data_IF_766690765029
#
_entry.id   IF_766690765029
#
_cell.length_a   1.000
_cell.length_b   1.000
_cell.length_c   1.000
_cell.angle_alpha   90.00
_cell.angle_beta   90.00
_cell.angle_gamma   90.00
#
_symmetry.space_group_name_H-M   'P 1'
#
loop_
_entity.id
_entity.type
_entity.pdbx_description
1 polymer ?
#
# COMPACT_ATOMS: atom_id res chain seq x y z
N UNK A 1 -20.22 26.36 -62.32
CA UNK A 1 -19.87 24.56 -62.14
C UNK A 1 -19.19 24.49 -60.62
N UNK A 2 -20.09 24.23 -59.48
CA UNK A 2 -20.42 23.05 -59.23
C UNK A 2 -19.37 21.87 -58.89
N UNK A 3 -18.94 21.41 -57.63
CA UNK A 3 -18.59 19.96 -56.81
C UNK A 3 -17.21 20.37 -56.44
N UNK A 4 -17.51 19.59 -55.26
CA UNK A 4 -17.98 18.74 -53.87
C UNK A 4 -17.73 19.05 -53.00
N UNK A 5 -18.49 19.13 -51.74
CA UNK A 5 -18.38 19.10 -50.33
C UNK A 5 -18.03 17.24 -50.01
N UNK A 6 -16.99 16.95 -49.60
CA UNK A 6 -17.03 15.99 -49.03
C UNK A 6 -16.84 15.92 -47.53
N UNK A 7 -18.42 15.22 -46.95
CA UNK A 7 -18.54 15.45 -45.70
C UNK A 7 -18.28 13.87 -45.42
N UNK A 8 -17.24 13.82 -44.70
CA UNK A 8 -17.00 12.30 -43.89
C UNK A 8 -17.36 12.16 -42.32
N UNK A 9 -18.03 11.71 -42.67
CA UNK A 9 -19.36 11.07 -40.85
C UNK A 9 -18.38 9.94 -40.89
N UNK A 10 -18.34 9.47 -39.43
CA UNK A 10 -17.78 8.52 -39.09
C UNK A 10 -16.71 8.80 -37.82
N UNK A 11 -16.44 8.44 -36.82
CA UNK A 11 -16.84 7.20 -35.70
C UNK A 11 -16.69 7.52 -34.16
N UNK A 12 -18.47 6.78 -34.12
CA UNK A 12 -18.64 6.95 -32.46
C UNK A 12 -17.66 6.03 -31.69
N UNK A 13 -16.46 6.55 -30.82
CA UNK A 13 -15.73 5.58 -30.34
C UNK A 13 -17.02 5.66 -28.92
N UNK A 14 -16.87 3.80 -28.81
CA UNK A 14 -17.55 3.64 -27.13
C UNK A 14 -16.60 3.43 -26.21
N UNK A 15 -16.64 4.61 -25.40
CA UNK A 15 -15.93 4.47 -24.34
C UNK A 15 -15.87 3.87 -23.55
N UNK A 16 -15.07 2.75 -23.25
CA UNK A 16 -16.00 1.84 -21.96
C UNK A 16 -15.12 2.37 -20.68
N UNK A 17 -16.34 2.57 -19.72
CA UNK A 17 -15.86 3.25 -18.24
C UNK A 17 -15.24 2.76 -17.59
N UNK A 18 -13.82 2.64 -17.36
CA UNK A 18 -13.10 2.20 -16.36
C UNK A 18 -12.56 2.88 -15.34
N UNK A 19 -13.92 2.55 -14.56
CA UNK A 19 -13.32 2.92 -13.39
C UNK A 19 -11.87 3.24 -12.41
N UNK A 20 -11.78 4.46 -12.92
CA UNK A 20 -10.66 4.96 -11.82
C UNK A 20 -10.43 4.73 -10.22
N UNK A 21 -9.80 3.41 -10.05
CA UNK A 21 -9.75 3.96 -8.23
C UNK A 21 -9.13 5.02 -7.98
N UNK A 22 -9.47 5.56 -7.39
CA UNK A 22 -8.80 7.48 -6.74
C UNK A 22 -7.79 7.09 -6.17
N UNK A 23 -6.80 7.44 -6.50
CA UNK A 23 -5.56 6.73 -5.92
C UNK A 23 -5.33 8.01 -4.52
N UNK A 24 -5.10 7.33 -3.57
CA UNK A 24 -4.70 7.51 -1.98
C UNK A 24 -3.56 8.30 -2.26
N UNK A 25 -3.67 9.33 -3.06
CA UNK A 25 -2.53 10.48 -2.80
C UNK A 25 -2.70 11.75 -2.71
N UNK A 26 -2.42 12.41 -1.58
CA UNK A 26 -2.85 14.09 -1.33
C UNK A 26 -3.01 14.88 -2.86
N UNK A 27 -4.59 15.46 -2.82
CA UNK A 27 -4.45 16.71 -4.40
C UNK A 27 -2.77 17.56 -4.01
N UNK A 28 -2.08 17.65 -5.13
CA UNK A 28 -1.09 18.44 -5.34
C UNK A 28 -1.96 19.82 -5.73
N UNK A 29 -1.30 20.94 -5.49
CA UNK A 29 -1.79 22.36 -5.44
C UNK A 29 -0.58 22.82 -6.43
N UNK A 30 -0.99 23.60 -7.62
CA UNK A 30 0.13 24.45 -7.82
C UNK A 30 0.13 25.82 -7.58
N UNK A 31 1.45 26.30 -6.99
CA UNK A 31 1.55 27.73 -6.45
C UNK A 31 2.50 28.46 -7.01
N UNK A 32 2.39 29.84 -7.05
CA UNK A 32 3.17 30.75 -7.94
C UNK A 32 4.48 31.38 -6.68
N UNK A 33 5.33 31.09 -6.97
CA UNK A 33 6.29 31.70 -6.25
C UNK A 33 6.90 33.61 -6.75
N UNK A 34 6.98 34.21 -5.63
CA UNK A 34 7.42 35.68 -5.62
C UNK A 34 8.73 35.58 -6.68
N UNK A 35 8.50 36.54 -7.08
CA UNK A 35 9.54 36.83 -7.83
C UNK A 35 11.45 37.03 -7.94
N UNK A 36 12.03 36.91 -8.30
CA UNK A 36 13.82 36.17 -8.07
C UNK A 36 13.58 35.01 -6.57
N UNK A 37 12.22 34.06 -6.31
CA UNK A 37 12.43 33.08 -5.30
C UNK A 37 12.75 31.81 -6.37
N UNK A 38 13.84 31.15 -5.66
CA UNK A 38 14.10 29.87 -6.25
C UNK A 38 13.00 28.98 -5.93
N UNK A 39 12.70 28.00 -7.29
CA UNK A 39 11.38 27.25 -7.34
C UNK A 39 11.22 26.41 -5.81
N UNK A 40 12.75 25.68 -5.62
CA UNK A 40 12.66 25.01 -4.40
C UNK A 40 12.43 25.80 -2.84
N UNK A 41 12.10 26.89 -2.93
CA UNK A 41 11.55 27.25 -1.98
C UNK A 41 9.86 27.93 -1.52
N UNK A 42 9.37 27.61 -3.23
CA UNK A 42 7.81 28.30 -3.36
C UNK A 42 6.68 27.28 -2.24
N UNK A 43 6.83 26.04 -2.22
CA UNK A 43 6.41 25.21 -1.13
C UNK A 43 6.55 25.35 -0.02
N UNK A 44 7.65 25.57 0.50
CA UNK A 44 8.28 25.76 1.75
C UNK A 44 7.52 27.19 2.19
N UNK A 45 7.64 28.48 1.62
CA UNK A 45 7.50 29.30 2.14
C UNK A 45 6.06 29.92 2.40
N UNK A 46 5.01 28.98 1.65
CA UNK A 46 3.64 28.82 1.20
C UNK A 46 3.22 27.46 2.35
N UNK A 47 3.85 27.35 3.36
CA UNK A 47 3.91 25.89 3.82
C UNK A 47 3.23 24.82 3.81
N UNK A 48 3.49 24.64 2.54
CA UNK A 48 3.64 23.33 2.11
C UNK A 48 4.39 22.72 2.07
N UNK A 49 4.35 21.17 1.33
CA UNK A 49 5.54 20.05 0.99
C UNK A 49 5.67 19.98 -0.46
N UNK A 50 6.95 19.89 -0.92
CA UNK A 50 7.44 19.52 -2.14
C UNK A 50 6.68 18.48 -2.55
N UNK A 51 6.02 18.68 -3.78
CA UNK A 51 5.77 17.49 -4.82
C UNK A 51 6.71 16.51 -5.37
N UNK A 52 6.60 15.58 -5.68
CA UNK A 52 7.47 14.14 -6.58
C UNK A 52 6.26 14.17 -7.56
N UNK A 53 6.74 14.11 -8.80
CA UNK A 53 6.95 13.72 -10.08
C UNK A 53 6.88 12.36 -10.37
N UNK A 54 6.10 11.35 -10.61
CA UNK A 54 6.17 9.93 -10.63
C UNK A 54 5.33 10.00 -12.07
N UNK A 55 5.88 8.56 -13.26
CA UNK A 55 4.59 8.33 -13.69
C UNK A 55 3.51 7.94 -13.90
N UNK A 56 3.09 7.62 -12.88
CA UNK A 56 1.46 7.40 -12.28
C UNK A 56 1.03 9.12 -11.94
N UNK A 57 1.27 9.93 -11.50
CA UNK A 57 0.80 11.31 -11.24
C UNK A 57 1.20 12.21 -12.40
N UNK A 58 2.09 11.85 -13.29
CA UNK A 58 2.31 12.65 -14.70
C UNK A 58 1.36 13.21 -15.48
N UNK A 59 -0.15 12.04 -15.64
CA UNK A 59 -1.09 12.66 -16.35
C UNK A 59 -1.85 13.60 -15.97
N UNK A 60 -2.28 13.77 -13.97
CA UNK A 60 -2.51 14.67 -13.25
C UNK A 60 -1.89 16.12 -13.38
N UNK A 61 -0.55 15.94 -13.45
CA UNK A 61 0.70 17.28 -13.26
C UNK A 61 0.24 18.18 -14.19
N UNK A 62 0.11 16.99 -15.87
CA UNK A 62 -0.05 18.07 -16.74
C UNK A 62 -1.26 18.66 -17.04
N UNK A 63 -2.58 17.71 -16.32
CA UNK A 63 -4.00 18.09 -16.76
C UNK A 63 -3.94 19.80 -15.83
N UNK A 64 -3.57 19.86 -14.73
CA UNK A 64 -3.27 20.72 -13.86
C UNK A 64 -2.83 22.04 -14.56
N UNK A 65 -1.83 21.81 -15.00
CA UNK A 65 -0.43 22.77 -16.34
C UNK A 65 -1.49 23.42 -17.26
N UNK A 66 -2.19 22.24 -18.10
CA UNK A 66 -3.00 22.72 -18.89
C UNK A 66 -4.02 23.75 -18.92
N UNK A 67 -5.01 23.26 -17.87
CA UNK A 67 -5.69 24.05 -17.21
C UNK A 67 -5.75 25.63 -16.37
N UNK A 68 -4.29 25.40 -16.06
CA UNK A 68 -3.94 26.76 -15.70
C UNK A 68 -3.48 27.90 -16.11
N UNK A 69 -2.50 27.62 -17.62
CA UNK A 69 -1.90 28.15 -18.91
C UNK A 69 -0.82 28.03 -18.44
N UNK A 70 -0.23 27.51 -17.85
CA UNK A 70 1.01 27.55 -16.71
C UNK A 70 1.63 26.58 -17.75
N UNK A 71 3.26 27.29 -18.32
CA UNK A 71 4.20 25.96 -19.32
C UNK A 71 4.91 24.96 -18.50
N UNK A 72 5.57 25.37 -17.44
CA UNK A 72 5.94 24.58 -16.54
C UNK A 72 5.73 24.92 -15.13
N UNK A 73 6.10 23.77 -14.08
CA UNK A 73 6.09 24.00 -12.32
C UNK A 73 7.50 22.71 -12.18
N UNK A 74 7.93 23.53 -10.60
CA UNK A 74 9.05 22.63 -10.16
C UNK A 74 8.23 21.59 -9.37
N UNK A 75 9.36 20.31 -9.68
CA UNK A 75 8.84 19.37 -8.65
C UNK A 75 10.32 18.85 -7.67
N UNK A 76 10.03 18.15 -6.82
CA UNK A 76 11.33 18.27 -6.02
C UNK A 76 12.33 16.71 -6.18
N UNK A 77 11.53 16.05 -7.32
CA UNK A 77 12.21 14.96 -7.40
C UNK A 77 11.54 13.99 -8.74
N UNK A 78 11.64 13.16 -9.45
CA UNK A 78 11.44 12.78 -10.53
C UNK A 78 11.72 10.98 -10.54
N UNK A 79 10.82 10.34 -10.25
CA UNK A 79 10.80 8.88 -9.42
C UNK A 79 11.63 8.89 -8.20
N UNK A 80 12.64 7.97 -8.10
CA UNK A 80 13.16 7.38 -6.71
C UNK A 80 14.55 8.65 -6.35
N UNK A 81 14.16 10.02 -7.44
CA UNK A 81 15.08 10.54 -7.58
C UNK A 81 15.40 11.58 -7.24
N UNK A 82 15.65 12.26 -6.34
CA UNK A 82 15.33 13.73 -5.34
C UNK A 82 16.50 14.65 -5.91
N UNK A 83 15.85 15.64 -7.17
CA UNK A 83 16.95 16.50 -7.59
C UNK A 83 15.77 17.70 -8.07
N UNK A 84 16.32 18.74 -8.15
CA UNK A 84 15.55 20.08 -9.15
C UNK A 84 14.92 19.55 -10.40
N UNK A 85 13.82 19.46 -10.90
CA UNK A 85 13.25 18.78 -11.80
C UNK A 85 12.13 20.20 -12.03
N UNK A 86 11.69 20.16 -13.86
CA UNK A 86 10.30 21.20 -13.84
C UNK A 86 9.63 20.16 -14.83
N UNK A 87 8.60 19.95 -14.53
CA UNK A 87 7.56 19.20 -15.18
C UNK A 87 6.91 20.02 -16.48
N UNK A 88 6.84 20.03 -17.88
CA UNK A 88 6.20 21.03 -18.90
C UNK A 88 4.67 20.37 -19.02
N UNK A 89 3.76 20.91 -19.62
CA UNK A 89 2.62 20.71 -20.01
C UNK A 89 2.89 19.83 -20.96
N UNK A 90 3.52 19.33 -21.80
CA UNK A 90 3.87 18.51 -22.56
C UNK A 90 3.91 16.73 -21.83
N UNK A 91 3.94 17.10 -20.65
CA UNK A 91 4.56 15.93 -19.84
C UNK A 91 6.09 15.41 -20.11
N UNK A 92 6.77 16.55 -20.41
CA UNK A 92 8.22 16.60 -20.51
C UNK A 92 9.04 16.36 -19.14
N UNK A 93 9.89 15.76 -18.17
CA UNK A 93 10.71 16.23 -17.36
C UNK A 93 11.98 16.78 -17.59
N UNK A 94 12.44 18.03 -17.46
CA UNK A 94 13.98 18.38 -17.73
C UNK A 94 14.35 18.51 -16.32
N UNK A 95 16.10 18.78 -15.78
CA UNK A 95 16.64 19.42 -14.63
C UNK A 95 16.29 20.84 -14.86
N UNK A 96 15.88 21.32 -13.75
CA UNK A 96 15.67 22.43 -13.41
C UNK A 96 17.32 23.63 -13.97
N UNK A 97 16.95 24.78 -14.56
CA UNK A 97 18.15 25.63 -14.45
C UNK A 97 17.76 26.81 -14.91
N UNK A 98 18.04 27.88 -13.86
CA UNK A 98 17.88 29.03 -13.62
C UNK A 98 17.67 29.78 -15.46
N UNK A 99 18.50 29.67 -16.08
CA UNK A 99 18.64 30.15 -17.31
C UNK A 99 17.49 29.78 -18.51
N UNK A 100 17.70 28.40 -18.85
CA UNK A 100 17.43 27.83 -19.47
C UNK A 100 16.23 26.97 -19.57
N UNK A 101 15.28 26.36 -18.06
CA UNK A 101 14.45 25.53 -18.10
C UNK A 101 13.84 26.29 -16.38
N UNK A 102 13.82 27.70 -16.28
CA UNK A 102 13.15 28.61 -15.03
C UNK A 102 11.36 28.18 -15.20
N UNK A 103 11.25 28.31 -14.12
CA UNK A 103 9.83 28.30 -13.64
C UNK A 103 9.82 28.71 -12.44
N UNK A 104 8.34 30.18 -12.49
CA UNK A 104 7.63 30.35 -11.55
C UNK A 104 6.69 30.17 -10.57
N UNK A 105 6.74 28.75 -10.87
CA UNK A 105 5.68 27.95 -10.31
C UNK A 105 6.25 26.47 -9.61
N UNK A 106 5.44 26.02 -8.65
CA UNK A 106 5.66 24.88 -7.95
C UNK A 106 4.36 24.11 -7.41
N UNK A 107 4.60 22.28 -7.86
CA UNK A 107 4.01 21.40 -7.24
C UNK A 107 4.21 21.13 -6.16
N UNK A 108 2.84 21.64 -5.02
CA UNK A 108 3.42 21.46 -3.63
C UNK A 108 1.79 20.53 -2.87
N UNK A 109 2.43 19.86 -2.01
CA UNK A 109 1.24 18.72 -1.31
C UNK A 109 0.94 19.75 0.06
N UNK A 110 -0.20 19.57 0.26
CA UNK A 110 0.04 20.05 1.21
C UNK A 110 -0.12 18.93 2.69
N UNK A 111 0.90 19.57 3.92
CA UNK A 111 1.07 18.37 4.76
C UNK A 111 -0.30 17.49 5.51
N UNK A 112 -0.39 16.33 4.65
CA UNK A 112 -1.19 15.61 5.59
C UNK A 112 -1.17 16.11 6.74
N UNK A 113 -2.14 16.93 7.24
CA UNK A 113 -2.62 16.92 8.70
C UNK A 113 -3.58 15.76 8.73
N UNK A 114 -2.56 14.41 9.30
CA UNK A 114 -2.92 13.59 9.66
C UNK A 114 -3.15 14.31 11.51
N UNK A 115 -4.14 15.05 11.30
CA UNK A 115 -4.83 15.49 12.93
C UNK A 115 -4.16 14.59 14.24
N UNK A 116 -3.56 14.87 14.67
CA UNK A 116 -2.64 14.15 15.85
C UNK A 116 -3.86 13.72 16.77
N UNK A 117 -4.95 13.16 16.75
CA UNK A 117 -6.17 12.26 16.79
C UNK A 117 -5.95 10.91 16.00
N UNK A 118 -5.96 11.02 14.89
CA UNK A 118 -5.58 9.53 14.28
C UNK A 118 -4.35 8.83 14.74
N UNK A 119 -3.10 9.46 14.22
CA UNK A 119 -2.30 8.67 14.95
C UNK A 119 -1.88 8.83 16.66
N UNK A 120 -2.59 9.79 16.97
CA UNK A 120 -2.67 9.18 18.66
C UNK A 120 -3.40 7.89 19.01
N UNK A 121 -4.85 7.45 18.09
CA UNK A 121 -5.40 6.63 18.00
C UNK A 121 -5.01 5.45 17.47
N UNK A 122 -4.12 5.71 16.29
CA UNK A 122 -3.27 4.53 15.84
C UNK A 122 -2.07 4.12 17.29
N UNK A 123 -1.89 5.03 17.49
CA UNK A 123 -0.28 4.63 18.51
C UNK A 123 -1.52 3.84 19.82
N UNK A 124 -2.26 4.47 20.54
CA UNK A 124 -3.13 3.94 21.17
C UNK A 124 -3.57 2.20 20.71
N UNK A 125 -3.93 1.97 19.68
CA UNK A 125 -4.64 0.91 19.23
C UNK A 125 -3.15 0.04 19.02
N UNK A 126 -2.13 0.41 18.35
CA UNK A 126 -0.82 -0.24 18.11
C UNK A 126 -0.36 -0.44 19.67
N UNK A 127 -0.13 0.35 20.59
CA UNK A 127 0.00 0.00 22.19
C UNK A 127 -0.69 -1.03 22.46
N UNK A 128 -1.94 -1.45 22.12
CA UNK A 128 -3.39 -2.55 22.76
C UNK A 128 -3.12 -3.55 21.86
N UNK A 129 -2.47 -3.49 21.02
CA UNK A 129 -2.25 -4.75 20.38
C UNK A 129 -1.53 -5.63 20.73
N UNK A 130 -1.29 -6.98 20.87
CA UNK A 130 0.01 -7.69 21.77
C UNK A 130 0.76 -7.58 20.56
N UNK A 131 2.24 -8.23 20.90
CA UNK A 131 3.40 -7.92 20.13
C UNK A 131 3.14 -8.73 19.00
N UNK A 132 3.67 -9.16 17.95
CA UNK A 132 3.04 -9.55 16.66
C UNK A 132 4.29 -11.25 16.93
N UNK A 133 2.96 -12.23 17.34
CA UNK A 133 3.68 -13.93 17.83
C UNK A 133 4.88 -14.22 16.63
N UNK A 134 5.73 -14.60 17.22
CA UNK A 134 7.28 -14.64 16.36
C UNK A 134 6.50 -15.59 15.84
N UNK A 135 6.99 -15.15 14.02
CA UNK A 135 6.80 -16.41 13.12
C UNK A 135 7.05 -18.02 13.10
N UNK A 136 7.83 -17.98 13.63
CA UNK A 136 8.15 -19.39 14.53
C UNK A 136 7.31 -20.17 15.39
N UNK A 137 6.42 -19.54 15.64
CA UNK A 137 5.61 -20.10 16.95
C UNK A 137 4.12 -20.25 15.88
N UNK A 138 3.90 -19.33 14.85
CA UNK A 138 3.16 -19.85 13.84
C UNK A 138 3.08 -21.03 13.23
N UNK A 139 4.48 -21.10 12.69
CA UNK A 139 4.64 -22.61 11.51
C UNK A 139 4.61 -23.98 12.54
N UNK A 140 4.83 -23.27 14.46
CA UNK A 140 4.69 -25.07 15.10
C UNK A 140 3.10 -25.65 14.94
N UNK A 141 1.86 -24.81 15.02
CA UNK A 141 0.82 -24.87 15.13
C UNK A 141 0.05 -25.70 13.79
N UNK A 142 0.97 -24.98 12.84
CA UNK A 142 0.27 -25.80 11.15
C UNK A 142 1.18 -27.13 11.23
N UNK A 143 1.63 -27.47 11.65
CA UNK A 143 2.68 -28.64 11.57
C UNK A 143 1.98 -30.29 11.87
N UNK A 144 1.21 -29.62 13.05
CA UNK A 144 0.39 -31.00 13.76
C UNK A 144 -1.21 -31.14 12.11
N UNK A 145 -1.75 -30.48 11.63
CA UNK A 145 -2.54 -31.04 10.66
C UNK A 145 -2.22 -31.38 9.57
N UNK A 146 -0.95 -30.98 8.92
CA UNK A 146 -0.46 -31.98 8.07
C UNK A 146 -0.29 -32.79 7.70
N UNK A 147 0.47 -33.44 9.09
CA UNK A 147 0.39 -35.03 9.57
C UNK A 147 -0.50 -35.83 9.36
N UNK A 148 -1.29 -35.33 10.21
CA UNK A 148 -3.05 -35.93 10.09
C UNK A 148 -3.03 -36.50 8.90
N UNK A 149 -3.32 -35.16 7.61
CA UNK A 149 -3.70 -35.46 6.61
C UNK A 149 -2.67 -36.15 5.81
N UNK A 150 -1.73 -36.32 6.09
CA UNK A 150 -0.72 -37.15 5.30
C UNK A 150 -1.03 -39.33 5.85
N UNK A 151 -1.14 -39.35 6.99
CA UNK A 151 -1.64 -40.88 7.35
C UNK A 151 -2.96 -41.20 6.79
N UNK A 152 -3.93 -40.17 6.85
CA UNK A 152 -5.48 -40.46 6.09
C UNK A 152 -5.49 -40.93 4.67
N UNK A 153 -4.41 -40.14 4.22
CA UNK A 153 -4.12 -40.32 2.37
C UNK A 153 -3.38 -41.52 2.11
N UNK A 154 -2.46 -42.08 2.88
CA UNK A 154 -1.86 -43.47 2.83
C UNK A 154 -2.93 -44.50 3.09
N UNK A 155 -3.54 -44.35 3.92
CA UNK A 155 -4.52 -45.68 4.57
C UNK A 155 -5.73 -45.53 3.26
N UNK A 156 -6.17 -44.71 2.42
CA UNK A 156 -7.15 -44.63 1.71
C UNK A 156 -6.61 -45.19 0.26
N UNK A 157 -5.29 -45.39 0.60
CA UNK A 157 -4.57 -45.81 -1.15
C UNK A 157 -4.25 -47.27 -1.14
N UNK A 158 -4.80 -47.53 0.10
CA UNK A 158 -4.28 -49.27 0.21
C UNK A 158 -5.90 -50.21 0.06
N UNK A 159 -6.93 -49.70 0.38
CA UNK A 159 -8.29 -50.15 0.45
C UNK A 159 -8.86 -50.04 -0.77
N UNK A 160 -8.75 -48.96 -2.00
CA UNK A 160 -9.57 -49.30 -3.12
C UNK A 160 -9.07 -50.08 -4.30
N UNK A 161 -9.77 -50.67 -4.88
CA UNK A 161 -9.38 -51.55 -6.42
C UNK A 161 -9.86 -49.79 -7.46
N UNK A 162 -8.61 -50.02 -8.37
CA UNK A 162 -8.12 -48.96 -9.32
C UNK A 162 -9.37 -48.64 -10.24
N UNK A 163 -10.46 -48.79 -10.12
CA UNK A 163 -11.78 -48.41 -10.77
C UNK A 163 -12.76 -47.55 -10.51
N UNK A 164 -13.04 -47.25 -9.23
CA UNK A 164 -13.47 -45.93 -8.28
C UNK A 164 -12.68 -45.07 -8.13
N UNK A 165 -11.94 -44.54 -8.31
CA UNK A 165 -10.74 -43.73 -8.31
C UNK A 165 -11.49 -41.97 -8.77
N UNK A 166 -12.36 -42.39 -9.57
CA UNK A 166 -13.43 -41.05 -10.23
C UNK A 166 -14.06 -40.51 -9.06
N UNK A 167 -15.07 -41.35 -8.63
CA UNK A 167 -15.82 -41.23 -7.56
C UNK A 167 -15.58 -40.77 -6.33
N UNK A 168 -14.35 -41.39 -5.76
CA UNK A 168 -13.43 -41.14 -4.50
C UNK A 168 -12.87 -39.64 -4.46
N UNK A 169 -11.80 -39.22 -5.44
CA UNK A 169 -12.01 -38.14 -5.89
C UNK A 169 -13.23 -36.72 -5.76
N UNK A 170 -14.19 -36.88 -6.47
CA UNK A 170 -15.44 -36.45 -6.38
C UNK A 170 -15.75 -35.86 -4.75
N UNK A 171 -15.76 -37.16 -3.70
CA UNK A 171 -16.25 -37.59 -2.76
C UNK A 171 -15.11 -36.63 -1.57
N UNK A 172 -13.73 -36.84 -1.47
CA UNK A 172 -12.96 -35.72 -0.98
C UNK A 172 -12.79 -34.20 -1.33
N UNK A 173 -13.32 -33.80 -2.30
CA UNK A 173 -13.62 -32.71 -2.81
C UNK A 173 -14.71 -32.13 -2.01
N UNK A 174 -16.07 -32.71 -2.21
CA UNK A 174 -17.18 -32.43 -1.48
C UNK A 174 -17.33 -32.20 0.23
N UNK A 175 -16.13 -33.26 0.89
CA UNK A 175 -15.75 -33.21 2.32
C UNK A 175 -15.03 -32.32 3.24
N UNK A 176 -13.94 -32.15 1.85
CA UNK A 176 -13.00 -30.56 2.22
C UNK A 176 -13.87 -29.52 2.14
N UNK A 177 -14.90 -28.81 1.09
CA UNK A 177 -16.02 -28.20 1.12
C UNK A 177 -16.39 -27.88 2.02
N UNK A 178 -17.33 -29.18 2.73
CA UNK A 178 -18.07 -29.18 4.25
C UNK A 178 -17.50 -29.06 5.11
N UNK A 179 -15.86 -29.43 5.58
CA UNK A 179 -14.74 -28.85 6.93
C UNK A 179 -14.23 -27.84 6.76
N UNK A 180 -14.53 -26.89 5.63
CA UNK A 180 -14.21 -25.82 5.38
C UNK A 180 -15.33 -24.53 6.11
N UNK A 181 -16.89 -25.21 5.82
CA UNK A 181 -18.06 -24.85 6.19
C UNK A 181 -18.37 -24.55 8.00
N UNK A 182 -17.95 -25.87 8.24
CA UNK A 182 -17.82 -26.59 9.52
C UNK A 182 -17.14 -26.34 11.07
N UNK A 183 -16.35 -25.34 10.81
CA UNK A 183 -15.35 -24.96 11.95
C UNK A 183 -16.02 -23.67 11.97
N UNK A 184 -16.51 -24.02 13.51
CA UNK A 184 -17.41 -22.72 14.31
C UNK A 184 -16.23 -21.97 14.82
N UNK A 185 -16.21 -20.59 14.75
CA UNK A 185 -14.46 -19.56 14.86
C UNK A 185 -15.23 -19.78 16.59
N UNK A 186 -15.69 -20.73 17.53
CA UNK A 186 -15.65 -20.61 18.88
C UNK A 186 -14.37 -21.33 19.71
N UNK A 187 -13.77 -22.35 18.92
CA UNK A 187 -12.72 -22.97 19.77
C UNK A 187 -11.58 -22.19 19.55
N UNK A 188 -10.84 -21.06 18.95
CA UNK A 188 -9.76 -20.13 18.88
C UNK A 188 -10.11 -19.22 20.07
N UNK A 189 -10.68 -19.35 21.17
CA UNK A 189 -10.93 -18.88 21.98
C UNK A 189 -10.40 -19.58 23.24
N UNK A 190 -10.87 -20.66 23.48
CA UNK A 190 -10.63 -21.95 24.51
C UNK A 190 -8.54 -22.35 24.33
N UNK A 191 -8.07 -22.13 23.25
CA UNK A 191 -6.78 -22.36 23.04
C UNK A 191 -5.62 -20.98 23.94
N UNK A 192 -6.13 -20.21 23.54
CA UNK A 192 -5.57 -18.37 24.20
C UNK A 192 -5.92 -18.69 25.45
N UNK A 193 -6.62 -19.15 25.97
CA UNK A 193 -7.21 -19.08 27.71
C UNK A 193 -6.26 -20.10 28.62
N UNK A 194 -5.73 -21.64 27.69
CA UNK A 194 -4.66 -22.76 28.50
C UNK A 194 -3.52 -22.63 28.48
N UNK A 195 -2.90 -21.22 28.16
CA UNK A 195 -1.60 -21.25 27.74
C UNK A 195 -1.07 -19.88 28.76
N UNK A 196 -2.23 -19.53 29.65
CA UNK A 196 -2.13 -18.43 30.57
C UNK A 196 -1.53 -19.55 31.74
N UNK A 197 -1.68 -20.48 31.89
CA UNK A 197 -1.21 -21.08 33.25
C UNK A 197 0.31 -22.16 33.00
N UNK A 198 1.57 -20.61 33.23
CA UNK A 198 2.79 -21.26 33.52
C UNK A 198 3.54 -20.78 34.65
N UNK A 199 3.85 -21.11 35.96
CA UNK A 199 4.52 -19.80 36.41
C UNK A 199 5.63 -19.60 36.01
N UNK A 200 5.46 -18.04 36.04
CA UNK A 200 6.70 -17.06 35.51
C UNK A 200 8.37 -17.78 36.06
N UNK A 201 9.35 -17.82 35.55
CA UNK A 201 10.59 -17.60 35.86
C UNK A 201 10.58 -15.96 35.74
N UNK A 202 10.43 -15.65 36.97
CA UNK A 202 10.54 -13.92 36.84
C UNK A 202 10.92 -14.17 38.46
N UNK A 203 12.12 -14.85 38.62
CA UNK A 203 12.94 -14.36 39.70
C UNK A 203 14.31 -14.36 39.43
N UNK A 204 14.89 -14.57 38.56
CA UNK A 204 16.62 -14.90 37.94
C UNK A 204 17.15 -13.60 38.28
N UNK A 205 16.33 -12.65 37.41
CA UNK A 205 16.91 -10.87 36.86
C UNK A 205 16.96 -10.27 37.97
N UNK A 206 15.78 -10.31 38.86
CA UNK A 206 15.64 -9.42 40.35
C UNK A 206 16.71 -9.23 40.84
N UNK A 207 17.32 -10.27 41.03
CA UNK A 207 18.70 -10.64 41.96
C UNK A 207 20.42 -10.00 41.17
N UNK A 208 20.25 -9.82 40.45
CA UNK A 208 21.45 -9.29 39.71
C UNK A 208 21.76 -7.65 39.79
N UNK A 209 20.50 -6.96 40.27
CA UNK A 209 20.61 -5.34 40.45
C UNK A 209 20.67 -4.87 41.83
N UNK A 210 20.72 -6.11 42.66
CA UNK A 210 20.80 -5.54 43.91
C UNK A 210 22.09 -5.26 44.91
N UNK A 211 23.27 -5.44 43.53
CA UNK A 211 24.45 -5.58 44.28
C UNK A 211 25.74 -4.70 43.81
N UNK A 212 25.55 -3.65 42.87
CA UNK A 212 26.12 -2.92 42.50
C UNK A 212 26.45 -1.35 43.09
N UNK A 213 25.26 -0.93 44.64
CA UNK A 213 25.17 0.34 45.14
C UNK A 213 25.49 0.15 46.56
N UNK A 214 26.54 -0.39 46.97
CA UNK A 214 27.04 -0.23 47.92
C UNK A 214 28.42 -1.11 48.16
N UNK A 215 29.10 0.08 47.80
CA UNK A 215 30.77 0.40 47.97
C UNK A 215 31.09 1.33 47.39
#
# INVERSE_FOLDING_TARGET
MLGSKVVISFAMFIISSISAAAPAGGYGILVKGADGCHPSQICRRAGYMDALATVHNMPVLKTLLEEAGVPSAYVAGWHDQLDDFVVHHSGTVTPHHSITNATAHAFCVKPHSCEDEDRAAYVRDYARRPPPVPASAVARDLRAPAAALKSLAKKALCETPARDLRASAAALKSLAKKALCETPARDLRASAAASLRAPSTSSYIRQLFRRRWLL
#
